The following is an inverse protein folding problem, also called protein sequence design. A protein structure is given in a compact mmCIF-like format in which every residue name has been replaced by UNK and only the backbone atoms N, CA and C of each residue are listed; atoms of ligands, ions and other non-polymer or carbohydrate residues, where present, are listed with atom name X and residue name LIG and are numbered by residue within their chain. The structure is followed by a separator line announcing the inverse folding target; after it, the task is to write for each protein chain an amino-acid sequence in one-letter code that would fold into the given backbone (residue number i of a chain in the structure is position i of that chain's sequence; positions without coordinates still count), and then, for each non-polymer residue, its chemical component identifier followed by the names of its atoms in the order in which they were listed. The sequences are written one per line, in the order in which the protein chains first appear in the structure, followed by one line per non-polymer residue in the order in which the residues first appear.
data_IF_571586733703
#
_entry.id   IF_571586733703
#
_cell.length_a   1.000
_cell.length_b   1.000
_cell.length_c   1.000
_cell.angle_alpha   90.00
_cell.angle_beta   90.00
_cell.angle_gamma   90.00
#
_symmetry.space_group_name_H-M   'P 1'
#
loop_
_entity.id
_entity.type
_entity.pdbx_description
1 polymer ?
#
# COMPACT_ATOMS: atom_id res chain seq x y z
N UNK A 1 -7.17 -65.91 -16.49
CA UNK A 1 -7.00 -64.52 -16.14
C UNK A 1 -7.88 -63.84 -15.57
N UNK A 2 -8.24 -63.84 -14.18
CA UNK A 2 -9.60 -63.27 -13.43
C UNK A 2 -9.33 -62.57 -11.97
N UNK A 3 -8.21 -62.69 -11.96
CA UNK A 3 -8.14 -62.46 -10.15
C UNK A 3 -8.15 -61.21 -9.83
N UNK A 4 -7.56 -59.97 -10.39
CA UNK A 4 -6.86 -58.84 -10.36
C UNK A 4 -8.33 -57.57 -9.62
N UNK A 5 -9.71 -58.02 -9.99
CA UNK A 5 -10.72 -56.67 -9.69
C UNK A 5 -11.58 -57.23 -8.03
N UNK A 6 -11.39 -58.17 -7.36
CA UNK A 6 -12.01 -58.75 -6.09
C UNK A 6 -11.44 -57.51 -5.31
N UNK A 7 -10.20 -56.85 -5.00
CA UNK A 7 -9.47 -56.29 -3.42
C UNK A 7 -9.85 -55.19 -3.47
N UNK A 8 -10.45 -54.47 -4.38
CA UNK A 8 -10.87 -52.76 -4.37
C UNK A 8 -12.62 -52.76 -3.93
N UNK A 9 -12.84 -53.38 -3.70
CA UNK A 9 -14.41 -53.63 -3.45
C UNK A 9 -14.48 -54.66 -1.63
N UNK A 10 -13.66 -54.09 -1.52
CA UNK A 10 -13.63 -55.07 -0.25
C UNK A 10 -14.36 -53.66 1.00
N UNK A 11 -15.33 -53.86 1.82
CA UNK A 11 -16.06 -52.66 2.87
C UNK A 11 -14.66 -52.04 3.66
N UNK A 12 -13.85 -52.64 3.76
CA UNK A 12 -12.84 -52.19 4.73
C UNK A 12 -12.13 -50.95 3.65
N UNK A 13 -11.80 -51.16 2.55
CA UNK A 13 -11.46 -50.65 1.54
C UNK A 13 -11.68 -49.73 1.00
N UNK A 14 -13.32 -49.32 1.18
CA UNK A 14 -14.34 -48.47 0.68
C UNK A 14 -14.48 -47.19 1.98
N UNK A 15 -14.10 -47.93 3.34
CA UNK A 15 -13.79 -47.14 4.22
C UNK A 15 -12.98 -46.12 4.46
N UNK A 16 -11.75 -46.70 4.12
CA UNK A 16 -10.39 -46.27 4.06
C UNK A 16 -10.38 -45.14 3.22
N UNK A 17 -11.29 -45.29 2.21
CA UNK A 17 -11.27 -44.32 0.63
C UNK A 17 -11.98 -43.31 1.04
N UNK A 18 -13.49 -43.74 1.82
CA UNK A 18 -14.11 -42.52 2.30
C UNK A 18 -13.41 -41.70 3.47
N UNK A 19 -12.75 -42.40 4.37
CA UNK A 19 -12.03 -41.58 5.10
C UNK A 19 -11.03 -40.86 4.73
N UNK A 20 -10.19 -40.82 3.60
CA UNK A 20 -9.16 -40.26 3.47
C UNK A 20 -10.21 -39.20 2.17
N UNK A 21 -11.17 -39.61 1.09
CA UNK A 21 -11.66 -38.19 1.05
C UNK A 21 -12.56 -37.14 1.57
N UNK A 22 -13.33 -37.29 2.88
CA UNK A 22 -13.57 -36.70 4.20
C UNK A 22 -12.25 -35.99 4.69
N UNK A 23 -11.13 -36.26 4.14
CA UNK A 23 -9.86 -35.51 5.32
C UNK A 23 -9.60 -34.75 4.40
N UNK A 24 -9.21 -35.44 2.71
CA UNK A 24 -9.41 -33.82 1.72
C UNK A 24 -10.11 -33.10 1.64
N UNK A 25 -11.36 -33.71 1.98
CA UNK A 25 -12.37 -32.44 1.90
C UNK A 25 -12.05 -31.58 3.22
N UNK A 26 -12.05 -31.78 3.98
CA UNK A 26 -11.76 -30.93 5.50
C UNK A 26 -10.60 -30.21 5.83
N UNK A 27 -9.52 -30.97 4.89
CA UNK A 27 -8.38 -30.62 4.69
C UNK A 27 -8.34 -28.78 3.64
N UNK A 28 -8.87 -29.34 2.64
CA UNK A 28 -9.25 -28.15 1.45
C UNK A 28 -10.21 -27.20 1.76
N UNK A 29 -11.50 -27.37 2.99
CA UNK A 29 -12.20 -26.46 3.18
C UNK A 29 -11.35 -25.65 4.24
N UNK A 30 -10.53 -26.25 4.90
CA UNK A 30 -9.92 -25.90 6.12
C UNK A 30 -8.74 -24.38 5.43
N UNK A 31 -8.49 -25.17 4.45
CA UNK A 31 -7.37 -24.16 3.15
C UNK A 31 -8.07 -23.28 2.81
N UNK A 32 -9.52 -23.19 2.52
CA UNK A 32 -10.06 -22.41 1.65
C UNK A 32 -10.99 -21.31 3.18
N UNK A 33 -10.94 -21.71 4.03
CA UNK A 33 -11.20 -20.45 4.73
C UNK A 33 -10.32 -19.99 5.98
N UNK A 34 -8.81 -20.55 4.97
CA UNK A 34 -7.80 -19.38 5.75
C UNK A 34 -7.48 -18.25 4.57
N UNK A 35 -8.08 -18.77 3.48
CA UNK A 35 -8.41 -17.54 2.55
C UNK A 35 -9.62 -16.69 2.23
N UNK A 36 -10.24 -17.19 3.36
CA UNK A 36 -11.67 -16.26 3.31
C UNK A 36 -10.95 -15.10 5.09
N UNK A 37 -10.10 -14.21 4.75
CA UNK A 37 -9.73 -13.37 5.93
C UNK A 37 -10.65 -12.24 5.07
N UNK A 38 -12.13 -11.95 5.70
CA UNK A 38 -12.89 -10.82 5.74
C UNK A 38 -11.52 -9.22 5.47
N UNK A 39 -11.57 -8.43 4.65
CA UNK A 39 -10.50 -7.51 3.97
C UNK A 39 -11.50 -6.61 5.12
N UNK A 40 -11.00 -6.34 6.71
CA UNK A 40 -10.93 -5.21 7.46
C UNK A 40 -11.55 -4.21 6.73
N UNK A 41 -12.41 -3.23 6.36
CA UNK A 41 -13.01 -2.35 5.69
C UNK A 41 -12.44 -0.91 6.87
N UNK A 42 -11.37 -0.51 6.87
CA UNK A 42 -11.05 0.40 7.74
C UNK A 42 -11.98 2.13 6.97
N UNK A 43 -12.08 2.92 7.96
CA UNK A 43 -13.26 3.63 7.69
C UNK A 43 -12.31 4.98 7.04
N UNK A 44 -12.27 5.56 6.22
CA UNK A 44 -11.96 6.60 5.13
C UNK A 44 -11.90 8.27 5.87
N UNK A 45 -10.94 8.76 7.11
CA UNK A 45 -11.22 9.65 7.12
C UNK A 45 -10.91 10.96 6.64
N UNK A 46 -9.80 11.32 6.12
CA UNK A 46 -9.35 11.96 5.02
C UNK A 46 -8.28 11.42 3.80
N UNK A 47 -8.63 12.53 2.55
CA UNK A 47 -8.22 12.25 1.24
C UNK A 47 -7.66 12.72 0.59
N UNK A 48 -6.79 12.76 0.27
CA UNK A 48 -5.05 13.45 0.01
C UNK A 48 -4.95 13.28 -1.43
N UNK A 49 -4.48 14.05 -2.19
CA UNK A 49 -4.03 13.79 -3.73
C UNK A 49 -2.37 13.99 -3.83
N UNK A 50 -2.21 13.31 -4.64
CA UNK A 50 -0.32 13.28 -5.20
C UNK A 50 -0.60 13.57 -6.73
N UNK A 51 -0.71 14.80 -6.65
CA UNK A 51 -0.16 14.86 -9.17
C UNK A 51 0.86 14.53 -9.55
N UNK A 52 1.22 13.84 -10.31
CA UNK A 52 2.72 13.24 -10.84
C UNK A 52 3.07 13.37 -12.45
N UNK A 53 4.10 13.89 -12.56
CA UNK A 53 4.55 14.58 -13.80
C UNK A 53 5.86 13.31 -14.20
N UNK A 54 6.12 12.55 -15.28
CA UNK A 54 6.82 11.64 -15.09
C UNK A 54 7.81 12.43 -16.44
N UNK A 55 9.21 12.95 -16.08
CA UNK A 55 9.74 13.86 -17.03
C UNK A 55 9.54 14.89 -17.61
N UNK A 56 8.32 16.02 -16.69
CA UNK A 56 7.89 17.26 -15.97
C UNK A 56 6.33 17.29 -17.36
N UNK A 57 6.24 15.49 -17.67
CA UNK A 57 4.79 15.32 -18.39
C UNK A 57 3.89 15.25 -17.56
N UNK A 58 2.71 15.60 -17.22
CA UNK A 58 1.91 15.12 -16.05
C UNK A 58 1.27 13.40 -16.59
N UNK A 59 1.13 12.66 -16.14
CA UNK A 59 0.63 11.49 -15.88
C UNK A 59 -0.68 10.83 -15.37
N UNK A 60 -0.83 12.01 -14.36
CA UNK A 60 -1.80 11.57 -13.65
C UNK A 60 -2.13 12.29 -12.32
N UNK A 61 -3.65 11.29 -11.14
CA UNK A 61 -3.50 12.43 -10.31
C UNK A 61 -4.01 11.02 -9.51
N UNK A 62 -3.38 10.32 -7.89
CA UNK A 62 -3.50 10.05 -7.29
C UNK A 62 -4.21 9.96 -6.06
N UNK A 63 -5.13 9.62 -5.64
CA UNK A 63 -6.15 10.22 -4.42
C UNK A 63 -5.80 8.91 -3.37
N UNK A 64 -5.40 9.18 -2.38
CA UNK A 64 -5.38 8.19 -1.47
C UNK A 64 -6.77 8.65 -0.06
N UNK A 65 -7.03 7.61 0.24
CA UNK A 65 -8.32 7.68 1.59
C UNK A 65 -7.37 6.83 2.52
N UNK A 66 -7.33 7.79 4.09
CA UNK A 66 -6.56 7.86 4.65
C UNK A 66 -7.28 6.93 6.32
N UNK A 67 -6.80 6.25 6.92
CA UNK A 67 -7.34 5.57 8.27
C UNK A 67 -7.17 6.11 9.18
N UNK A 68 -7.43 7.80 9.84
CA UNK A 68 -6.79 8.19 10.59
C UNK A 68 -7.63 8.20 12.17
N UNK A 69 -8.83 7.12 11.91
CA UNK A 69 -9.41 6.53 13.15
C UNK A 69 -8.32 5.46 13.75
N UNK A 70 -7.83 4.31 12.86
CA UNK A 70 -6.47 3.19 13.42
C UNK A 70 -5.18 3.77 13.29
N UNK A 71 -4.85 4.78 13.07
CA UNK A 71 -3.63 5.32 12.61
C UNK A 71 -3.32 7.01 13.04
N UNK A 72 -4.31 7.93 14.40
CA UNK A 72 -3.68 9.08 13.52
C UNK A 72 -2.75 9.71 13.33
N UNK A 73 -1.87 9.42 14.04
CA UNK A 73 -0.49 10.09 14.38
C UNK A 73 -0.17 9.73 13.26
N UNK A 74 0.22 8.81 12.11
CA UNK A 74 0.82 8.26 10.99
C UNK A 74 -0.28 9.16 9.90
N UNK A 75 -1.37 9.21 10.37
CA UNK A 75 -2.35 10.05 9.25
C UNK A 75 -1.92 11.07 9.23
N UNK A 76 -2.09 12.03 10.12
CA UNK A 76 -1.65 13.53 10.56
C UNK A 76 -0.51 13.76 9.80
N UNK A 77 0.82 13.07 9.88
CA UNK A 77 1.82 13.26 9.27
C UNK A 77 1.91 12.99 8.33
N UNK A 78 1.09 11.97 7.05
CA UNK A 78 1.53 12.11 5.81
C UNK A 78 0.67 13.00 5.24
N UNK A 79 -0.86 13.48 5.93
CA UNK A 79 -2.14 14.80 5.62
C UNK A 79 -0.73 15.83 5.42
N UNK A 80 -0.42 16.41 6.73
CA UNK A 80 0.08 17.54 6.99
C UNK A 80 1.25 18.15 5.50
N UNK A 81 1.97 16.51 5.52
CA UNK A 81 3.03 16.95 4.56
C UNK A 81 2.43 16.67 2.99
N UNK A 82 1.62 16.34 2.67
CA UNK A 82 0.83 16.58 1.41
C UNK A 82 0.22 17.97 1.39
N UNK A 83 -0.44 18.60 2.50
CA UNK A 83 -0.62 20.41 2.80
C UNK A 83 0.26 21.20 2.49
N UNK A 84 1.74 20.58 3.21
CA UNK A 84 2.85 21.40 3.15
C UNK A 84 2.28 22.84 4.51
N UNK A 85 1.24 22.62 5.40
CA UNK A 85 0.84 23.56 6.37
C UNK A 85 1.97 23.71 7.42
N UNK A 86 2.82 22.90 7.72
CA UNK A 86 3.40 22.70 8.73
C UNK A 86 4.66 23.85 8.32
N UNK A 87 4.72 24.46 7.47
CA UNK A 87 5.95 24.92 6.39
C UNK A 87 7.26 24.52 6.68
N UNK A 88 8.28 25.48 7.50
CA UNK A 88 9.13 24.84 7.27
C UNK A 88 10.57 24.23 8.79
N UNK A 89 11.00 23.30 8.76
CA UNK A 89 12.28 23.51 9.86
C UNK A 89 12.97 24.53 10.16
N UNK A 90 13.48 24.16 11.16
CA UNK A 90 14.73 25.79 11.51
C UNK A 90 15.56 25.61 10.27
N UNK A 91 16.01 24.41 10.14
CA UNK A 91 17.21 23.76 9.62
C UNK A 91 16.91 24.36 8.10
N UNK A 92 15.34 24.47 7.65
CA UNK A 92 14.97 25.34 6.51
C UNK A 92 14.22 23.50 5.18
N UNK A 93 14.65 23.21 5.86
CA UNK A 93 13.33 21.58 5.42
C UNK A 93 12.12 22.35 5.44
N UNK A 94 11.62 21.90 3.92
CA UNK A 94 10.23 22.24 4.06
C UNK A 94 9.58 21.25 4.15
N UNK A 95 8.22 21.07 5.02
CA UNK A 95 7.89 19.78 5.32
C UNK A 95 6.47 19.80 4.18
N UNK A 96 6.72 19.79 3.01
CA UNK A 96 5.69 19.61 1.91
C UNK A 96 6.13 18.44 0.82
N UNK A 97 5.41 17.75 0.17
CA UNK A 97 5.77 16.48 -0.69
C UNK A 97 5.64 17.07 -2.49
N UNK A 98 5.04 18.26 -2.32
CA UNK A 98 5.09 19.21 -3.54
C UNK A 98 6.91 19.64 -4.22
N UNK A 99 6.72 18.84 -5.35
CA UNK A 99 8.28 18.48 -6.03
C UNK A 99 9.27 17.98 -5.92
N UNK A 100 8.85 16.69 -4.89
CA UNK A 100 9.39 15.84 -4.25
C UNK A 100 9.64 14.17 -5.47
N UNK A 101 10.49 13.26 -5.34
CA UNK A 101 10.54 12.58 -5.91
C UNK A 101 10.19 11.24 -5.49
N UNK A 102 9.17 10.32 -6.49
CA UNK A 102 9.70 9.07 -6.33
C UNK A 102 11.13 8.52 -6.75
N UNK A 103 11.77 8.47 -5.58
CA UNK A 103 12.93 7.42 -5.58
C UNK A 103 13.55 6.48 -6.08
N UNK A 104 12.68 5.35 -5.72
CA UNK A 104 12.75 4.10 -5.65
C UNK A 104 11.21 3.56 -6.27
N UNK A 105 11.19 2.99 -7.50
CA UNK A 105 10.69 2.28 -7.94
C UNK A 105 10.59 0.56 -8.63
N UNK A 106 10.56 -0.19 -8.00
CA UNK A 106 10.52 -1.68 -8.64
C UNK A 106 9.04 -2.40 -9.18
N UNK A 107 9.60 -2.58 -10.15
CA UNK A 107 8.19 -3.03 -11.35
C UNK A 107 8.18 -5.02 -10.44
N UNK A 108 6.69 -5.07 -10.52
CA UNK A 108 5.90 -6.12 -9.33
C UNK A 108 6.37 -6.15 -8.43
N UNK A 109 6.70 -5.30 -7.37
CA UNK A 109 6.55 -4.72 -5.98
C UNK A 109 5.66 -3.45 -5.75
N UNK A 110 6.85 -2.19 -5.81
CA UNK A 110 5.93 -1.10 -5.00
C UNK A 110 6.84 0.26 -6.18
N UNK A 111 5.79 1.33 -5.69
CA UNK A 111 6.72 2.63 -6.16
C UNK A 111 6.70 3.18 -4.62
N UNK A 112 7.93 4.15 -4.12
CA UNK A 112 8.00 4.76 -3.20
C UNK A 112 9.02 6.21 -3.49
N UNK A 113 8.61 6.74 -2.52
CA UNK A 113 8.86 8.63 -2.24
C UNK A 113 8.66 9.18 -1.32
N UNK A 114 8.71 10.21 -0.93
CA UNK A 114 8.19 11.09 -0.42
C UNK A 114 9.97 11.49 1.28
N UNK A 115 10.96 11.19 0.38
CA UNK A 115 11.86 11.89 0.92
C UNK A 115 11.92 13.39 0.76
N UNK A 116 11.49 13.67 1.57
CA UNK A 116 11.22 15.61 1.89
C UNK A 116 12.68 16.24 1.72
N UNK A 117 13.83 15.54 2.61
CA UNK A 117 15.01 16.27 2.75
C UNK A 117 16.10 15.66 1.86
N UNK A 118 16.26 14.75 1.15
CA UNK A 118 17.50 14.97 0.09
C UNK A 118 16.85 14.16 -1.13
N UNK A 119 15.51 13.68 -1.23
CA UNK A 119 14.87 13.60 -2.41
C UNK A 119 15.87 12.18 -3.06
N UNK A 120 16.50 11.10 -2.21
CA UNK A 120 17.40 10.38 -2.84
C UNK A 120 17.31 9.02 -1.94
N UNK A 121 16.17 8.94 -0.84
CA UNK A 121 15.86 7.92 0.34
C UNK A 121 16.83 7.98 1.75
N UNK A 122 17.73 8.69 2.06
CA UNK A 122 18.39 8.58 2.94
C UNK A 122 17.58 9.72 3.65
N UNK A 123 17.14 10.85 3.45
CA UNK A 123 16.01 11.71 4.63
C UNK A 123 14.90 11.61 5.35
N UNK A 124 14.86 11.30 6.53
CA UNK A 124 14.11 11.01 7.18
C UNK A 124 13.49 12.16 8.41
N UNK A 125 12.34 12.52 7.85
CA UNK A 125 11.51 13.75 9.38
C UNK A 125 10.09 13.19 9.15
N UNK A 126 9.40 13.78 10.40
CA UNK A 126 8.22 13.73 10.38
C UNK A 126 7.99 15.36 10.70
N UNK A 127 6.82 15.67 10.66
CA UNK A 127 5.94 16.71 11.11
C UNK A 127 6.48 17.26 12.61
N UNK A 128 7.17 15.84 13.16
CA UNK A 128 6.50 15.72 15.48
C UNK A 128 8.50 16.61 15.50
N UNK A 129 9.55 16.53 14.02
CA UNK A 129 10.87 17.01 14.58
C UNK A 129 12.10 16.10 14.58
N UNK A 130 11.36 14.94 14.03
CA UNK A 130 12.39 13.71 14.06
C UNK A 130 11.23 12.19 13.31
N UNK A 131 12.09 10.99 13.12
CA UNK A 131 11.41 9.72 13.17
C UNK A 131 10.05 9.78 14.74
N UNK A 132 9.41 8.76 14.22
CA UNK A 132 8.38 8.64 15.20
C UNK A 132 8.07 7.07 15.47
N UNK A 133 7.40 6.71 16.39
CA UNK A 133 7.16 5.15 16.55
C UNK A 133 6.08 4.66 15.55
N UNK A 134 6.30 3.33 15.76
CA UNK A 134 4.89 2.30 14.46
C UNK A 134 3.81 2.50 15.80
N UNK A 135 2.72 3.23 15.29
CA UNK A 135 1.15 3.12 15.47
C UNK A 135 0.62 2.22 15.81
N UNK A 136 0.53 1.21 15.16
CA UNK A 136 0.31 -0.16 15.12
C UNK A 136 0.30 -1.03 13.77
N UNK A 137 0.55 -2.09 13.60
CA UNK A 137 1.09 -3.23 12.96
C UNK A 137 -0.55 -4.23 12.56
N UNK A 138 -1.45 -3.45 12.26
CA UNK A 138 -2.48 -4.55 12.55
C UNK A 138 -3.03 -4.68 11.19
N UNK A 139 -3.01 -3.62 10.47
CA UNK A 139 -3.31 -3.58 9.06
C UNK A 139 -2.71 -4.61 8.22
N UNK A 140 -2.80 -5.24 7.15
CA UNK A 140 -2.01 -6.22 6.08
C UNK A 140 -1.93 -5.63 5.07
N UNK A 141 -0.71 -5.90 4.64
CA UNK A 141 -0.49 -5.13 3.16
C UNK A 141 -1.07 -6.56 1.99
N UNK A 142 -2.71 -6.26 2.35
CA UNK A 142 -3.12 -7.80 1.46
C UNK A 142 -3.69 -7.66 -0.19
N UNK A 143 -3.49 -6.15 -0.53
CA UNK A 143 -3.82 -5.63 -2.19
C UNK A 143 -2.93 -4.84 -2.77
N UNK A 144 -2.70 -4.88 -3.53
CA UNK A 144 -2.01 -3.51 -4.12
C UNK A 144 -2.90 -2.13 -3.97
N UNK A 145 -2.07 -1.12 -4.10
CA UNK A 145 -2.64 0.26 -3.91
C UNK A 145 -2.69 0.34 -2.40
N UNK A 146 -2.57 -0.18 -1.27
CA UNK A 146 -2.50 -0.27 0.49
C UNK A 146 -1.03 0.85 -0.17
N UNK A 147 -1.42 1.52 1.16
CA UNK A 147 -0.20 3.18 1.56
C UNK A 147 0.46 2.66 2.67
N UNK A 148 1.65 2.63 2.49
CA UNK A 148 2.90 2.52 4.12
C UNK A 148 4.02 2.87 4.32
N UNK A 149 4.30 2.85 5.60
CA UNK A 149 5.22 3.55 5.93
C UNK A 149 6.90 3.14 5.60
N UNK A 150 7.49 3.58 5.08
CA UNK A 150 8.92 3.15 5.15
C UNK A 150 9.50 3.82 6.31
N UNK A 151 10.37 2.59 6.79
CA UNK A 151 11.45 2.57 7.81
C UNK A 151 12.43 2.56 7.72
N UNK A 152 14.03 2.91 8.85
CA UNK A 152 14.96 2.25 8.99
C UNK A 152 14.91 1.05 9.91
N UNK A 153 13.90 0.41 10.68
CA UNK A 153 13.87 -0.63 11.36
C UNK A 153 12.71 0.04 12.28
N UNK A 154 11.93 -1.02 13.36
CA UNK A 154 11.33 -0.78 14.40
C UNK A 154 11.06 0.58 14.68
N UNK A 155 10.03 1.55 14.86
CA UNK A 155 9.71 3.08 15.76
C UNK A 155 10.67 4.01 14.93
N UNK A 156 11.20 3.46 13.36
CA UNK A 156 11.43 4.76 12.75
C UNK A 156 10.85 5.64 11.71
N UNK A 157 9.23 5.41 11.44
CA UNK A 157 8.76 6.38 10.75
C UNK A 157 9.16 7.83 10.55
N UNK A 158 8.77 8.39 9.66
CA UNK A 158 8.98 9.52 9.45
C UNK A 158 8.42 10.02 7.97
N UNK A 159 9.28 10.53 6.41
CA UNK A 159 8.39 11.07 5.47
C UNK A 159 8.13 10.11 4.21
N UNK A 160 8.90 9.17 4.65
CA UNK A 160 8.80 7.75 2.89
C UNK A 160 7.85 7.06 3.30
N UNK A 161 7.27 7.30 2.19
CA UNK A 161 5.84 6.22 1.92
C UNK A 161 6.16 5.33 0.87
N UNK A 162 5.74 4.41 0.52
CA UNK A 162 5.07 3.42 -0.57
C UNK A 162 4.08 3.03 -0.67
N UNK A 163 3.65 2.55 -2.36
CA UNK A 163 2.46 1.97 -2.63
C UNK A 163 2.92 0.59 -3.33
N UNK A 164 2.40 -1.12 -2.81
CA UNK A 164 2.52 -1.70 -3.41
C UNK A 164 1.79 -1.45 -4.26
N UNK A 165 2.23 -2.51 -5.43
CA UNK A 165 1.73 -2.65 -7.14
C UNK A 165 0.80 -3.89 -7.01
N UNK A 166 1.29 -4.73 -6.05
CA UNK A 166 1.28 -6.09 -6.05
C UNK A 166 0.64 -6.52 -4.32
N UNK A 167 0.44 -7.45 -3.80
CA UNK A 167 -0.06 -8.05 -2.48
C UNK A 167 1.38 -8.26 -1.69
N UNK A 168 1.70 -7.86 -0.83
CA UNK A 168 3.07 -7.91 -0.16
C UNK A 168 2.97 -8.19 1.29
N UNK A 169 3.02 -9.35 1.65
CA UNK A 169 2.00 -9.88 2.48
C UNK A 169 3.73 -9.86 3.55
N UNK A 170 4.53 -10.46 2.80
CA UNK A 170 6.07 -10.55 3.49
C UNK A 170 6.25 -9.09 4.19
N UNK A 171 5.66 -7.88 4.12
CA UNK A 171 5.84 -6.73 4.97
C UNK A 171 5.16 -6.43 5.93
N UNK A 172 4.24 -7.22 6.36
CA UNK A 172 2.82 -7.57 7.53
C UNK A 172 3.57 -7.58 8.61
N UNK A 173 3.83 -7.12 9.90
CA UNK A 173 4.14 -6.42 10.93
C UNK A 173 5.53 -5.99 10.80
N UNK A 174 5.93 -5.22 9.68
CA UNK A 174 7.14 -3.99 9.98
C UNK A 174 6.73 -2.87 9.77
N UNK A 175 5.76 -3.10 8.63
CA UNK A 175 5.77 -1.50 8.35
C UNK A 175 4.10 -1.13 8.24
N UNK A 176 3.89 0.09 8.71
CA UNK A 176 2.70 0.72 8.97
C UNK A 176 1.94 1.30 7.79
N UNK A 177 0.97 0.08 7.86
CA UNK A 177 0.05 0.46 6.73
C UNK A 177 -1.42 1.85 6.95
N UNK A 178 -1.40 2.94 6.45
CA UNK A 178 -2.28 3.88 6.92
C UNK A 178 -3.15 4.55 6.05
N UNK A 179 -3.40 3.89 4.70
CA UNK A 179 -4.47 4.23 3.58
C UNK A 179 -4.64 3.34 2.52
N UNK A 180 -5.28 3.60 1.64
CA UNK A 180 -4.98 3.24 0.54
C UNK A 180 -5.36 4.17 -0.79
N UNK A 181 -4.99 3.82 -1.55
CA UNK A 181 -5.20 4.29 -3.02
C UNK A 181 -6.66 4.49 -3.27
N UNK A 182 -7.48 5.06 -3.47
CA UNK A 182 -8.95 5.11 -4.10
C UNK A 182 -9.28 5.99 -5.10
N UNK A 183 -8.69 6.69 -5.76
CA UNK A 183 -8.50 6.49 -7.17
C UNK A 183 -7.05 6.99 -8.02
N UNK A 184 -7.04 6.64 -9.36
CA UNK A 184 -5.53 7.18 -9.54
C UNK A 184 -4.25 5.71 -9.70
N UNK A 185 -5.23 4.45 -9.53
CA UNK A 185 -4.05 3.38 -9.45
C UNK A 185 -3.56 3.11 -10.87
N UNK A 186 -4.31 3.39 -11.77
CA UNK A 186 -3.89 3.44 -13.20
C UNK A 186 -2.54 4.52 -12.96
N UNK A 187 -2.26 5.22 -12.45
CA UNK A 187 -1.36 6.68 -12.25
C UNK A 187 -0.25 5.56 -11.90
N UNK A 188 -0.14 4.88 -10.35
CA UNK A 188 0.59 4.18 -9.85
C UNK A 188 1.47 3.37 -10.44
N UNK A 189 0.95 2.40 -11.52
CA UNK A 189 0.97 1.62 -12.94
C UNK A 189 1.67 2.20 -13.64
N UNK A 190 1.12 3.28 -14.49
CA UNK A 190 2.27 4.30 -15.05
C UNK A 190 3.23 4.79 -15.10
N UNK A 191 3.41 4.83 -13.16
CA UNK A 191 5.03 5.22 -12.94
C UNK A 191 5.29 4.04 -12.95
N UNK A 192 5.29 3.01 -12.22
CA UNK A 192 5.58 1.78 -12.28
C UNK A 192 6.57 1.26 -13.72
N UNK A 193 5.41 1.10 -14.28
CA UNK A 193 6.03 0.82 -15.85
C UNK A 193 6.30 1.50 -16.76
N UNK A 194 6.73 2.63 -16.30
CA UNK A 194 6.84 4.20 -17.04
C UNK A 194 8.83 4.90 -16.93
N UNK A 195 8.53 4.29 -15.52
CA UNK A 195 9.98 4.81 -15.37
C UNK A 195 10.55 3.77 -13.84
N UNK A 196 10.10 2.40 -13.34
CA UNK A 196 10.81 1.72 -12.63
C UNK A 196 11.93 1.03 -13.79
N UNK A 197 12.68 0.38 -12.70
CA UNK A 197 13.83 -1.06 -12.76
C UNK A 197 13.76 -1.83 -11.56
N UNK A 198 14.87 -2.94 -12.55
CA UNK A 198 14.71 -3.92 -10.68
C UNK A 198 16.21 -3.72 -9.76
N UNK A 199 16.30 -2.44 -10.01
CA UNK A 199 17.38 -1.85 -9.10
C UNK A 199 16.63 -0.69 -8.35
N UNK A 200 15.70 -0.20 -8.46
CA UNK A 200 14.60 0.21 -7.95
C UNK A 200 15.60 1.93 -8.31
N UNK A 201 16.09 1.75 -8.61
CA UNK A 201 16.62 3.27 -8.92
C UNK A 201 15.22 3.76 -10.48
N UNK A 202 14.42 4.52 -10.66
CA UNK A 202 14.06 5.09 -11.79
C UNK A 202 14.83 5.80 -12.57
N UNK A 203 14.37 5.08 -14.21
CA UNK A 203 15.00 5.50 -15.29
C UNK A 203 14.76 6.60 -15.79
N UNK A 204 13.26 7.50 -15.54
CA UNK A 204 13.13 8.69 -15.50
C UNK A 204 12.73 9.59 -14.45
N UNK A 205 12.83 10.65 -14.38
CA UNK A 205 12.41 11.26 -12.95
C UNK A 205 10.92 11.34 -13.34
N UNK A 206 10.38 11.01 -11.99
CA UNK A 206 8.82 10.79 -11.33
C UNK A 206 8.99 11.78 -10.68
N UNK A 207 7.78 13.27 -10.18
CA UNK A 207 8.14 14.01 -9.43
C UNK A 207 6.48 13.77 -8.72
N UNK A 208 6.40 14.25 -7.79
CA UNK A 208 4.80 14.88 -6.99
C UNK A 208 4.92 16.31 -7.20
N UNK A 209 4.47 16.83 -8.45
CA UNK A 209 4.11 17.98 -9.43
C UNK A 209 3.31 18.71 -8.12
N UNK A 210 2.27 17.96 -7.56
CA UNK A 210 1.24 18.86 -6.59
C UNK A 210 0.78 18.26 -5.49
N UNK A 211 0.69 18.93 -4.11
CA UNK A 211 -0.06 17.39 -3.06
C UNK A 211 -1.25 18.36 -2.46
N UNK A 212 -2.06 17.92 -2.30
CA UNK A 212 -2.67 18.41 -0.94
C UNK A 212 -3.96 17.59 -0.45
N UNK A 213 -5.01 18.14 0.44
CA UNK A 213 -5.95 17.68 1.00
C UNK A 213 -7.18 18.13 0.57
N UNK A 214 -7.95 17.03 0.00
CA UNK A 214 -9.68 17.25 -0.71
C UNK A 214 -10.61 17.21 0.60
N UNK A 215 -11.09 18.70 0.86
CA UNK A 215 -12.20 18.95 1.49
C UNK A 215 -13.44 17.96 1.62
N UNK A 216 -13.87 17.48 2.64
CA UNK A 216 -14.97 17.01 2.57
C UNK A 216 -16.15 17.38 1.88
N UNK A 217 -16.53 18.33 1.83
CA UNK A 217 -17.78 18.53 0.94
C UNK A 217 -17.65 18.61 -0.78
N UNK A 218 -16.39 18.14 -1.05
CA UNK A 218 -16.01 17.88 -2.30
C UNK A 218 -15.97 16.19 -2.80
N UNK A 219 -16.08 15.51 -1.50
CA UNK A 219 -16.06 14.19 -1.48
C UNK A 219 -17.14 13.64 -3.00
N UNK A 220 -18.38 13.69 -2.78
CA UNK A 220 -19.52 13.74 -3.00
C UNK A 220 -19.77 14.57 -4.09
N UNK A 221 -18.77 14.75 -4.86
CA UNK A 221 -19.24 15.97 -6.40
C UNK A 221 -18.31 14.64 -7.02
N UNK A 222 -17.43 13.96 -7.12
CA UNK A 222 -17.11 12.98 -8.06
C UNK A 222 -17.59 11.65 -7.94
N UNK A 223 -18.40 11.30 -7.11
CA UNK A 223 -19.29 10.03 -7.29
C UNK A 223 -20.67 10.59 -8.60
N UNK A 224 -20.82 11.49 -9.12
CA UNK A 224 -21.64 12.32 -10.03
C UNK A 224 -21.00 12.15 -11.18
N UNK A 225 -19.61 12.17 -11.47
CA UNK A 225 -19.32 12.24 -12.81
C UNK A 225 -18.70 11.07 -13.54
N UNK A 226 -18.73 9.80 -12.80
CA UNK A 226 -18.47 8.32 -13.23
C UNK A 226 -20.11 7.74 -13.54
N UNK A 227 -21.35 8.35 -13.68
CA UNK A 227 -22.83 8.17 -14.35
C UNK A 227 -23.21 8.12 -15.03
N UNK A 228 -22.43 9.53 -15.45
CA UNK A 228 -23.05 10.12 -16.69
C UNK A 228 -22.27 9.83 -18.56
#
# INVERSE_FOLDING_TARGET
MGRAISVLLQPRWILIFLGVLAVTFIASYIFQKEHEEVDEVYEITHRVFLDVDIDKQRVGRIVIGLYGQVVPKTVENFRALCTGEMGKTADGVSLHYKGKPFHRIIPGFMIQGGDIVSGNGRGNISIYGGPFPDENLKIKHSHAGVVSMVNSGRNSNGCQFFIPTVKASWLDGEHVVFGKVIEGMDTVYAIEGGAGTYSGKPRKKVIIADSGEIPKNKWDEDSQSSTS
#
